data_IF_487662915619
#
_entry.id   IF_487662915619
#
_cell.length_a   1.000
_cell.length_b   1.000
_cell.length_c   1.000
_cell.angle_alpha   90.00
_cell.angle_beta   90.00
_cell.angle_gamma   90.00
#
_symmetry.space_group_name_H-M   'P 1'
#
loop_
_entity.id
_entity.type
_entity.pdbx_description
1 polymer ?
#
# COMPACT_ATOMS: atom_id res chain seq x y z
N UNK A 1 -14.48 14.86 9.93
CA UNK A 1 -15.17 14.06 8.67
C UNK A 1 -13.93 13.13 8.81
N UNK A 2 -14.66 11.73 8.49
CA UNK A 2 -13.89 10.45 8.83
C UNK A 2 -14.12 9.81 7.24
N UNK A 3 -12.34 9.82 6.90
CA UNK A 3 -11.69 9.70 5.62
C UNK A 3 -11.56 8.25 5.63
N UNK A 4 -11.71 7.13 4.69
CA UNK A 4 -11.22 6.28 4.57
C UNK A 4 -10.55 5.98 3.51
N UNK A 5 -9.18 4.97 3.07
CA UNK A 5 -8.57 4.37 2.39
C UNK A 5 -9.49 3.09 1.91
N UNK A 6 -9.59 3.35 0.67
CA UNK A 6 -10.29 1.78 0.25
C UNK A 6 -10.35 1.92 -1.23
N UNK A 7 -11.15 0.74 -1.88
CA UNK A 7 -10.66 0.17 -3.11
C UNK A 7 -11.98 0.50 -4.05
N UNK A 8 -12.35 1.70 -5.24
CA UNK A 8 -13.69 1.48 -6.26
C UNK A 8 -13.05 0.61 -7.05
N UNK A 9 -14.37 0.21 -7.14
CA UNK A 9 -14.19 -1.03 -8.45
C UNK A 9 -14.26 -0.05 -9.69
N UNK A 10 -13.33 -0.70 -10.85
CA UNK A 10 -13.38 -0.18 -12.16
C UNK A 10 -13.19 -1.63 -12.83
N UNK A 11 -13.01 -1.46 -14.41
CA UNK A 11 -12.54 -2.58 -15.15
C UNK A 11 -14.66 -3.36 -15.69
N UNK A 12 -14.10 -3.97 -16.62
CA UNK A 12 -15.44 -5.14 -17.01
C UNK A 12 -15.96 -6.53 -16.34
N UNK A 13 -17.11 -6.68 -16.51
CA UNK A 13 -17.39 -7.83 -15.51
C UNK A 13 -16.91 -8.91 -16.03
N UNK A 14 -16.28 -9.47 -14.66
CA UNK A 14 -15.63 -10.39 -14.65
C UNK A 14 -14.17 -10.17 -14.66
N UNK A 15 -14.07 -8.99 -14.51
CA UNK A 15 -12.11 -8.47 -14.54
C UNK A 15 -12.09 -7.31 -14.21
N UNK A 16 -11.86 -7.58 -12.71
CA UNK A 16 -12.15 -6.83 -11.45
C UNK A 16 -10.72 -5.86 -11.72
N UNK A 17 -10.85 -4.57 -11.77
CA UNK A 17 -9.71 -3.41 -11.72
C UNK A 17 -10.12 -2.52 -10.78
N UNK A 18 -9.07 -2.10 -9.97
CA UNK A 18 -9.73 -1.46 -8.39
C UNK A 18 -8.48 -0.03 -8.79
N UNK A 19 -8.89 1.09 -8.00
CA UNK A 19 -8.29 2.44 -7.81
C UNK A 19 -8.53 2.41 -6.17
N UNK A 20 -7.30 3.06 -5.68
CA UNK A 20 -7.35 3.09 -4.60
C UNK A 20 -6.91 4.22 -3.85
N UNK A 21 -8.60 4.74 -3.43
CA UNK A 21 -9.05 5.88 -3.05
C UNK A 21 -9.13 6.37 -1.70
N UNK A 22 -8.67 7.49 -1.66
CA UNK A 22 -8.97 8.40 0.08
C UNK A 22 -10.64 9.10 -0.63
N UNK A 23 -11.47 8.69 0.61
CA UNK A 23 -12.84 9.05 0.27
C UNK A 23 -13.23 9.34 1.98
N UNK A 24 -14.58 10.32 1.34
CA UNK A 24 -15.60 10.35 2.72
C UNK A 24 -16.38 9.09 3.19
N UNK A 25 -16.08 8.68 4.49
CA UNK A 25 -16.30 7.05 4.98
C UNK A 25 -18.12 6.77 4.49
N UNK A 26 -18.65 8.52 4.14
CA UNK A 26 -20.38 8.25 3.54
C UNK A 26 -20.47 8.08 2.75
N UNK A 27 -19.34 8.56 1.21
CA UNK A 27 -19.25 8.32 -0.08
C UNK A 27 -19.44 6.70 -0.94
N UNK A 28 -20.38 6.79 -1.39
CA UNK A 28 -20.22 5.10 -2.05
C UNK A 28 -19.41 4.77 -2.39
N UNK A 29 -18.98 3.21 -2.56
CA UNK A 29 -17.70 2.35 -2.61
C UNK A 29 -17.36 2.68 -4.28
N UNK A 30 -18.06 3.02 -5.40
CA UNK A 30 -17.66 3.50 -6.43
C UNK A 30 -17.76 4.58 -6.75
N UNK A 31 -18.46 5.59 -6.08
CA UNK A 31 -18.80 6.93 -6.21
C UNK A 31 -17.29 8.14 -5.86
N UNK A 32 -17.92 9.24 -5.75
CA UNK A 32 -16.78 10.31 -5.16
C UNK A 32 -15.91 9.93 -4.32
N UNK A 33 -14.89 10.19 -5.04
CA UNK A 33 -13.14 10.27 -3.59
C UNK A 33 -12.84 11.35 -3.82
N UNK A 34 -11.94 11.49 -2.79
CA UNK A 34 -11.36 13.18 -2.43
C UNK A 34 -9.94 12.84 -3.73
N UNK A 35 -9.36 11.94 -3.24
CA UNK A 35 -8.16 11.64 -4.29
C UNK A 35 -7.55 10.17 -4.38
N UNK A 36 -7.33 9.86 -5.37
CA UNK A 36 -6.53 8.92 -5.94
C UNK A 36 -5.30 8.37 -5.95
N UNK A 37 -4.80 7.42 -4.81
CA UNK A 37 -3.61 7.35 -4.73
C UNK A 37 -2.81 5.95 -5.72
N UNK A 38 -3.70 5.13 -5.64
CA UNK A 38 -2.73 4.29 -6.57
C UNK A 38 -3.94 3.61 -7.61
N UNK A 39 -3.49 2.26 -8.21
CA UNK A 39 -4.04 1.07 -8.65
C UNK A 39 -3.71 -0.35 -8.07
N UNK A 40 -4.76 -1.35 -7.84
CA UNK A 40 -4.81 -2.30 -7.62
C UNK A 40 -5.18 -3.27 -8.83
N UNK A 41 -4.34 -3.97 -9.27
CA UNK A 41 -4.98 -5.33 -10.48
C UNK A 41 -4.69 -6.49 -9.84
N UNK A 42 -5.18 -7.45 -9.33
CA UNK A 42 -5.72 -9.01 -9.01
C UNK A 42 -5.19 -9.71 -10.12
N UNK A 43 -5.57 -9.60 -11.09
CA UNK A 43 -5.51 -10.47 -12.47
C UNK A 43 -4.24 -11.12 -13.26
N UNK A 44 -3.43 -10.23 -12.67
CA UNK A 44 -1.79 -10.06 -12.54
C UNK A 44 -1.35 -11.29 -11.84
N UNK A 45 -1.03 -12.04 -11.82
CA UNK A 45 0.24 -13.13 -11.01
C UNK A 45 1.65 -12.73 -10.88
N UNK A 46 2.57 -12.26 -10.38
CA UNK A 46 1.47 -11.31 -8.58
C UNK A 46 0.73 -10.11 -9.21
N UNK A 47 -0.12 -10.27 -8.38
CA UNK A 47 -0.88 -8.92 -8.41
C UNK A 47 0.01 -7.72 -8.70
N UNK A 48 -0.85 -6.68 -9.53
CA UNK A 48 0.19 -5.44 -9.92
C UNK A 48 -0.42 -4.47 -8.71
N UNK A 49 0.61 -3.36 -8.01
CA UNK A 49 0.39 -2.51 -6.94
C UNK A 49 1.01 -1.11 -7.43
N UNK A 50 0.38 -0.21 -8.02
CA UNK A 50 1.21 0.86 -8.39
C UNK A 50 0.68 1.81 -7.52
N UNK A 51 0.95 2.55 -6.10
CA UNK A 51 1.05 3.28 -5.35
C UNK A 51 1.63 4.48 -5.45
N UNK A 52 1.23 5.31 -5.20
CA UNK A 52 2.12 7.17 -4.78
C UNK A 52 2.04 7.02 -3.22
N UNK A 53 2.99 6.80 -2.83
CA UNK A 53 3.99 6.28 -1.30
C UNK A 53 3.53 7.80 -0.58
N UNK A 54 4.13 8.85 -0.75
CA UNK A 54 4.15 9.94 0.08
C UNK A 54 2.59 9.88 0.17
N UNK A 55 1.59 10.17 -0.80
CA UNK A 55 0.08 10.66 -0.72
C UNK A 55 -0.07 9.74 0.23
N UNK A 56 -0.35 8.26 -0.10
CA UNK A 56 -1.07 7.32 1.04
C UNK A 56 -0.38 7.53 2.25
N UNK A 57 0.68 7.43 2.72
CA UNK A 57 1.44 8.27 3.77
C UNK A 57 0.61 9.08 4.28
N UNK A 58 0.56 10.55 3.74
CA UNK A 58 -0.01 11.70 4.16
C UNK A 58 -0.98 11.15 4.80
N UNK A 59 -2.09 10.59 3.93
CA UNK A 59 -3.38 10.37 4.41
C UNK A 59 -3.69 9.91 5.83
N UNK A 60 -2.42 8.62 5.92
CA UNK A 60 -2.46 7.66 7.39
C UNK A 60 -2.15 8.56 8.47
N UNK A 61 -1.34 9.78 7.84
CA UNK A 61 -0.73 10.67 8.94
C UNK A 61 -1.75 11.45 9.68
N UNK A 62 -2.61 11.89 8.59
CA UNK A 62 -4.01 12.60 8.64
C UNK A 62 -5.27 12.24 9.94
N UNK A 63 -5.05 10.64 9.91
CA UNK A 63 -5.58 9.98 10.18
C UNK A 63 -7.17 9.39 9.29
N UNK A 64 -6.71 9.21 8.34
CA UNK A 64 -7.65 8.18 7.48
C UNK A 64 -7.06 6.60 7.86
N UNK A 65 -8.50 6.32 7.68
CA UNK A 65 -8.43 4.67 8.10
C UNK A 65 -8.58 3.51 7.03
N UNK A 66 -7.40 2.78 6.93
CA UNK A 66 -7.35 1.93 5.75
C UNK A 66 -8.64 0.81 5.87
N UNK A 67 -9.41 0.03 5.03
CA UNK A 67 -9.70 -0.99 5.10
C UNK A 67 -9.08 -1.92 4.83
N UNK A 68 -9.88 -3.47 5.44
CA UNK A 68 -8.65 -4.45 5.80
C UNK A 68 -7.74 -4.83 4.40
N UNK A 69 -8.24 -4.83 3.21
CA UNK A 69 -8.00 -5.00 1.94
C UNK A 69 -6.84 -3.95 1.77
N UNK A 70 -6.64 -2.65 1.72
CA UNK A 70 -5.70 -1.88 1.69
C UNK A 70 -4.68 -2.01 2.72
N UNK A 71 -5.49 -2.12 3.79
CA UNK A 71 -3.74 -1.95 5.12
C UNK A 71 -3.30 -3.52 4.68
N UNK A 72 -4.03 -4.34 3.71
CA UNK A 72 -2.80 -5.00 3.39
C UNK A 72 -2.23 -5.06 2.29
N UNK A 73 -2.35 -4.03 1.67
CA UNK A 73 -1.53 -3.24 0.14
C UNK A 73 -0.62 -2.72 0.77
N UNK A 74 -0.94 -1.53 1.81
CA UNK A 74 -0.10 -0.45 2.22
C UNK A 74 1.13 -1.25 3.45
N UNK A 75 0.47 -2.24 3.97
CA UNK A 75 1.56 -3.19 4.78
C UNK A 75 2.77 -3.81 3.51
N UNK A 76 2.02 -4.28 2.62
CA UNK A 76 2.98 -4.69 1.27
C UNK A 76 3.84 -3.99 0.54
N UNK A 77 3.44 -2.49 0.50
CA UNK A 77 4.20 -1.48 -0.16
C UNK A 77 5.40 -0.43 0.95
N UNK A 78 4.89 -0.93 2.50
CA UNK A 78 5.60 -0.20 3.66
C UNK A 78 5.34 0.52 4.01
N UNK A 79 4.10 1.58 3.57
CA UNK A 79 3.44 2.52 3.71
C UNK A 79 3.01 2.53 5.35
N UNK A 80 2.65 1.46 6.17
CA UNK A 80 2.20 0.79 7.03
C UNK A 80 3.68 0.77 7.94
N UNK A 81 4.55 0.38 7.51
CA UNK A 81 5.91 0.51 8.02
C UNK A 81 6.35 1.82 8.62
N UNK A 82 6.49 2.48 7.96
CA UNK A 82 6.71 4.00 7.19
C UNK A 82 6.07 4.83 8.63
N UNK A 83 4.58 4.75 8.41
CA UNK A 83 3.91 5.39 9.59
C UNK A 83 4.72 4.90 11.10
N UNK A 84 4.66 3.95 11.21
CA UNK A 84 4.88 3.36 12.47
C UNK A 84 6.27 3.85 13.04
N UNK A 85 7.37 4.20 12.09
CA UNK A 85 8.43 4.50 12.44
C UNK A 85 8.42 5.95 12.45
N UNK A 86 7.70 6.76 11.96
CA UNK A 86 7.59 8.05 12.12
C UNK A 86 7.28 8.38 13.46
N UNK A 87 6.00 7.49 13.77
CA UNK A 87 5.25 7.49 15.30
C UNK A 87 6.62 7.49 16.36
N UNK A 88 7.02 6.60 16.35
CA UNK A 88 8.46 6.48 17.14
C UNK A 88 9.55 7.91 16.92
N UNK A 89 9.64 7.95 15.94
CA UNK A 89 10.68 9.57 16.35
C UNK A 89 9.92 10.66 16.87
N UNK A 90 8.09 10.47 16.63
CA UNK A 90 7.20 11.69 17.56
C UNK A 90 7.53 11.30 18.98
N UNK A 91 7.55 10.08 19.14
CA UNK A 91 7.57 9.78 20.41
C UNK A 91 9.20 9.53 21.50
N UNK A 92 9.89 9.97 20.80
CA UNK A 92 11.24 9.96 20.84
C UNK A 92 12.10 9.03 20.72
N UNK A 93 11.79 7.51 20.47
CA UNK A 93 12.07 6.51 20.46
C UNK A 93 13.53 6.51 19.53
N UNK A 94 13.49 7.14 18.18
CA UNK A 94 14.99 7.09 17.58
C UNK A 94 14.71 8.10 16.50
N UNK A 95 16.15 8.68 16.07
CA UNK A 95 15.70 9.75 15.03
C UNK A 95 14.89 9.55 13.82
N UNK A 96 14.73 10.84 13.15
CA UNK A 96 14.29 10.21 11.65
C UNK A 96 15.31 9.70 10.72
N UNK A 97 16.77 9.83 10.49
CA UNK A 97 18.11 9.52 10.40
C UNK A 97 17.63 7.85 10.86
N UNK A 98 17.38 7.74 12.28
CA UNK A 98 17.22 6.27 12.70
C UNK A 98 16.52 5.41 11.53
N UNK A 99 15.27 6.31 11.41
CA UNK A 99 13.33 5.46 11.04
C UNK A 99 13.89 5.27 9.66
N UNK A 100 14.60 6.09 8.58
CA UNK A 100 14.66 6.11 7.58
C UNK A 100 15.79 5.00 6.95
N UNK A 101 17.00 4.71 8.25
CA UNK A 101 17.73 3.63 7.68
C UNK A 101 17.03 2.36 8.00
N UNK A 102 16.30 2.41 9.00
CA UNK A 102 15.20 1.28 9.42
C UNK A 102 14.38 0.64 8.29
N UNK A 103 13.50 1.54 7.62
CA UNK A 103 12.72 1.66 7.31
C UNK A 103 13.88 0.73 5.46
N UNK A 104 15.02 1.63 5.00
CA UNK A 104 15.70 1.15 3.75
C UNK A 104 16.11 -0.07 3.97
N UNK A 105 16.38 -0.57 4.97
CA UNK A 105 16.89 -2.18 5.40
C UNK A 105 15.35 -3.05 5.49
N UNK A 106 14.75 -2.83 5.79
CA UNK A 106 13.44 -3.37 5.49
C UNK A 106 12.89 -3.81 4.11
N UNK A 107 12.97 -2.36 3.20
CA UNK A 107 12.76 -2.59 1.92
C UNK A 107 13.38 -3.54 1.18
N UNK A 108 14.89 -3.07 1.46
CA UNK A 108 15.65 -4.15 0.88
C UNK A 108 15.64 -5.60 0.87
N UNK A 109 15.42 -6.12 2.39
CA UNK A 109 15.61 -7.72 2.80
C UNK A 109 13.69 -7.85 1.87
N UNK A 110 13.18 -7.64 1.88
CA UNK A 110 11.82 -7.25 1.02
C UNK A 110 12.04 -7.52 -0.63
N UNK A 111 12.80 -7.01 -0.78
CA UNK A 111 13.25 -6.69 -2.35
C UNK A 111 13.52 -8.27 -2.43
N UNK A 112 14.69 -8.42 -1.95
CA UNK A 112 15.46 -9.82 -1.77
C UNK A 112 14.56 -11.09 -1.68
N UNK A 113 13.58 -10.82 -0.75
CA UNK A 113 12.56 -11.91 -0.23
C UNK A 113 11.83 -12.03 -1.50
N UNK A 114 11.71 -11.36 -2.61
CA UNK A 114 10.78 -10.96 -3.94
C UNK A 114 11.28 -11.97 -4.53
N UNK A 115 12.42 -11.01 -4.75
CA UNK A 115 13.28 -11.71 -6.07
C UNK A 115 13.59 -13.07 -5.76
N UNK A 116 13.99 -13.53 -4.82
CA UNK A 116 14.12 -15.16 -4.51
C UNK A 116 12.97 -15.99 -4.65
N UNK A 117 11.85 -15.81 -4.22
CA UNK A 117 10.62 -15.88 -4.67
C UNK A 117 10.26 -16.32 -6.95
N UNK A 118 10.54 -15.20 -7.12
CA UNK A 118 10.10 -15.22 -8.52
C UNK A 118 11.05 -15.81 -9.27
N UNK A 119 12.18 -15.78 -8.67
CA UNK A 119 13.51 -17.05 -9.31
C UNK A 119 13.13 -18.65 -9.64
N UNK A 120 12.40 -18.58 -8.07
CA UNK A 120 12.09 -20.36 -7.55
C UNK A 120 10.75 -20.31 -8.71
N UNK A 121 9.81 -19.56 -8.86
CA UNK A 121 9.00 -19.07 -10.19
C UNK A 121 9.51 -19.66 -11.38
N UNK A 122 10.63 -18.93 -12.06
CA UNK A 122 11.33 -19.00 -13.25
C UNK A 122 11.68 -20.75 -13.44
N UNK A 123 12.36 -20.57 -12.29
CA UNK A 123 13.05 -22.40 -12.49
C UNK A 123 12.31 -23.26 -12.35
N UNK A 124 11.04 -23.14 -11.62
CA UNK A 124 9.82 -23.85 -11.87
C UNK A 124 9.10 -24.74 -12.92
N UNK A 125 9.15 -23.21 -13.46
CA UNK A 125 8.38 -23.28 -14.95
C UNK A 125 9.11 -23.63 -15.87
N UNK A 126 11.12 -23.50 -16.35
CA UNK A 126 11.78 -24.12 -16.76
C UNK A 126 11.79 -25.54 -17.10
N UNK A 127 11.07 -26.36 -16.35
CA UNK A 127 11.32 -27.44 -16.55
C UNK A 127 10.23 -28.42 -16.92
#
# INVERSE_FOLDING_TARGET
MAVKIRLARHGKKGYAFYHIVAADSRAPRDGKFIEKLGTYNPNTNPATIDLKFDRALDWLLKGAQPTDTCRAILSYKGVMYKKHLLGGVAKGAFTEAEAEAKFNVWASEKQSKIDAKSNRSEEHTSE
#
